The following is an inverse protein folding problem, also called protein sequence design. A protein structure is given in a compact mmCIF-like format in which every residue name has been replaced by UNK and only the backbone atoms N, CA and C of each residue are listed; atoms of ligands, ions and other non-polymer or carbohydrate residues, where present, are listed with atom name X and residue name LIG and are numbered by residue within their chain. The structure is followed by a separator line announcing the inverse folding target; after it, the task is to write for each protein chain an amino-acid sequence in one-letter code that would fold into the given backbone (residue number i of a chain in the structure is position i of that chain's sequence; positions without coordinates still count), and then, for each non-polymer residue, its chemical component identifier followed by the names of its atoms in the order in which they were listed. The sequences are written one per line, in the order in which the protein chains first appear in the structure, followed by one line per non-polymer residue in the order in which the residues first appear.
data_IF_516563303318
#
_entry.id   IF_516563303318
#
_cell.length_a   1.000
_cell.length_b   1.000
_cell.length_c   1.000
_cell.angle_alpha   90.00
_cell.angle_beta   90.00
_cell.angle_gamma   90.00
#
_symmetry.space_group_name_H-M   'P 1'
#
loop_
_entity.id
_entity.type
_entity.pdbx_description
1 polymer ?
#
# COMPACT_ATOMS: atom_id res chain seq x y z
N UNK A 1 11.17 -12.15 -8.68
CA UNK A 1 11.68 -10.62 -9.38
C UNK A 1 11.48 -9.86 -7.75
N UNK A 2 10.38 -10.13 -7.01
CA UNK A 2 9.66 -9.05 -5.95
C UNK A 2 10.90 -9.40 -4.47
N UNK A 3 11.92 -10.38 -5.02
CA UNK A 3 13.21 -10.32 -3.77
C UNK A 3 13.68 -8.92 -4.16
N UNK A 4 14.17 -8.51 -5.11
CA UNK A 4 15.37 -8.05 -5.76
C UNK A 4 14.71 -6.12 -5.92
N UNK A 5 13.38 -6.22 -5.82
CA UNK A 5 12.75 -5.23 -5.94
C UNK A 5 12.75 -4.80 -4.37
N UNK A 6 12.94 -5.90 -3.51
CA UNK A 6 12.42 -5.73 -2.12
C UNK A 6 13.84 -4.73 -1.59
N UNK A 7 14.90 -5.28 -1.84
CA UNK A 7 16.58 -4.56 -1.47
C UNK A 7 16.64 -3.25 -2.23
N UNK A 8 15.55 -3.04 -3.29
CA UNK A 8 15.75 -1.37 -3.83
C UNK A 8 14.85 -0.80 -2.80
N UNK A 9 13.68 -0.69 -2.45
CA UNK A 9 12.56 -0.56 -1.99
C UNK A 9 13.00 -0.60 -0.49
N UNK A 10 13.63 -1.10 0.25
CA UNK A 10 14.87 -0.73 1.24
C UNK A 10 15.23 -0.59 1.81
N UNK A 11 16.19 0.36 0.23
CA UNK A 11 17.06 1.42 0.46
C UNK A 11 16.70 2.73 0.11
N UNK A 12 15.32 2.65 -0.60
CA UNK A 12 14.80 4.23 -0.89
C UNK A 12 13.66 4.38 0.42
N UNK A 13 13.65 3.37 1.41
CA UNK A 13 12.76 3.76 2.61
C UNK A 13 13.86 3.91 3.92
N UNK A 14 14.89 4.52 3.36
CA UNK A 14 15.54 5.00 3.98
C UNK A 14 16.04 6.37 4.10
N UNK A 15 16.29 6.73 5.11
CA UNK A 15 16.43 8.77 5.51
C UNK A 15 15.66 8.86 5.13
N UNK A 16 16.00 10.29 4.19
CA UNK A 16 15.30 11.73 3.93
C UNK A 16 14.14 10.40 2.34
N UNK A 17 14.53 9.78 2.32
CA UNK A 17 13.90 9.31 1.05
C UNK A 17 12.56 8.44 0.64
N UNK A 18 12.47 8.11 2.23
CA UNK A 18 10.87 7.70 2.02
C UNK A 18 9.72 8.89 1.86
N UNK A 19 10.19 9.50 1.55
CA UNK A 19 9.39 10.61 1.94
C UNK A 19 9.37 11.71 -0.07
N UNK A 20 10.43 10.97 -0.72
CA UNK A 20 10.49 11.70 -2.00
C UNK A 20 9.07 10.99 -3.05
N UNK A 21 8.26 11.69 -3.44
CA UNK A 21 7.17 11.32 -4.62
C UNK A 21 7.63 10.80 -5.61
N UNK A 22 8.62 11.11 -6.10
CA UNK A 22 9.16 9.97 -7.19
C UNK A 22 9.22 8.31 -6.75
N UNK A 23 9.54 7.85 -5.58
CA UNK A 23 9.73 6.82 -4.91
C UNK A 23 8.29 6.02 -5.06
N UNK A 24 7.29 6.60 -5.47
CA UNK A 24 5.75 6.45 -5.39
C UNK A 24 5.35 5.50 -6.27
N UNK A 25 5.94 5.91 -7.58
CA UNK A 25 6.11 4.97 -9.14
C UNK A 25 6.43 3.84 -8.72
N UNK A 26 7.51 3.48 -8.38
CA UNK A 26 8.18 2.53 -7.91
C UNK A 26 7.68 1.52 -6.87
N UNK A 27 7.16 2.11 -5.81
CA UNK A 27 6.56 1.25 -4.59
C UNK A 27 4.91 0.91 -4.92
N UNK A 28 4.58 1.70 -6.10
CA UNK A 28 2.98 1.45 -6.28
C UNK A 28 3.51 -0.06 -7.67
N UNK A 29 4.26 0.36 -8.17
CA UNK A 29 4.78 -1.46 -9.38
C UNK A 29 4.73 -2.54 -8.31
N UNK A 30 5.56 -2.16 -7.31
CA UNK A 30 6.38 -2.89 -6.53
C UNK A 30 4.99 -3.60 -5.70
N UNK A 31 3.89 -3.20 -5.31
CA UNK A 31 2.53 -3.56 -5.00
C UNK A 31 1.97 -4.41 -5.95
N UNK A 32 1.83 -3.93 -7.26
CA UNK A 32 1.20 -5.16 -8.27
C UNK A 32 2.05 -6.13 -7.99
N UNK A 33 3.69 -6.06 -8.05
CA UNK A 33 4.31 -7.34 -8.14
C UNK A 33 4.06 -8.07 -7.09
N UNK A 34 4.13 -7.47 -5.99
CA UNK A 34 3.37 -8.71 -4.59
C UNK A 34 2.16 -9.20 -4.81
N UNK A 35 1.02 -8.47 -5.78
CA UNK A 35 -0.29 -9.17 -6.29
C UNK A 35 -0.09 -10.52 -6.93
N UNK A 36 0.89 -9.94 -7.75
CA UNK A 36 1.41 -11.19 -8.72
C UNK A 36 1.94 -12.41 -8.34
N UNK A 37 3.02 -12.21 -7.96
CA UNK A 37 4.13 -12.99 -7.23
C UNK A 37 3.70 -13.70 -5.76
N UNK A 38 2.75 -13.14 -5.41
CA UNK A 38 2.02 -13.56 -3.70
C UNK A 38 2.76 -13.23 -3.09
N UNK A 39 3.93 -12.39 -3.08
CA UNK A 39 4.38 -11.36 -2.05
C UNK A 39 4.04 -10.41 -1.19
N UNK A 40 4.44 -9.79 -0.32
CA UNK A 40 4.16 -9.23 0.85
C UNK A 40 5.10 -8.64 1.54
N UNK A 41 5.05 -7.17 1.60
CA UNK A 41 5.84 -6.23 2.03
C UNK A 41 4.87 -5.26 3.01
N UNK A 42 4.77 -5.43 4.23
CA UNK A 42 4.07 -4.12 4.86
C UNK A 42 4.87 -2.73 4.71
N UNK A 43 6.26 -3.30 4.87
CA UNK A 43 7.12 -1.53 5.23
C UNK A 43 6.58 -0.94 3.56
N UNK A 44 6.54 -1.45 2.60
CA UNK A 44 6.47 -0.60 1.17
C UNK A 44 5.44 -0.39 1.51
N UNK A 45 4.08 -1.17 1.98
CA UNK A 45 2.55 -0.91 2.20
C UNK A 45 2.45 0.49 2.65
N UNK A 46 2.82 0.17 4.34
CA UNK A 46 2.79 1.36 4.67
C UNK A 46 3.18 2.76 3.85
N UNK A 47 4.35 2.80 3.84
CA UNK A 47 5.26 3.79 3.01
C UNK A 47 4.33 4.64 2.00
N UNK A 48 3.95 3.56 0.69
CA UNK A 48 2.91 3.90 -0.51
C UNK A 48 1.75 4.82 0.56
N UNK A 49 1.19 4.56 1.73
CA UNK A 49 0.00 5.04 2.37
C UNK A 49 0.63 6.53 2.75
N UNK A 50 1.62 6.49 3.72
CA UNK A 50 2.36 7.33 3.96
C UNK A 50 2.35 8.64 3.21
N UNK A 51 3.04 8.08 1.84
CA UNK A 51 3.18 9.13 0.78
C UNK A 51 2.13 9.93 0.63
N UNK A 52 1.07 8.73 0.15
CA UNK A 52 -0.23 9.53 -0.38
C UNK A 52 -0.76 10.59 0.57
N UNK A 53 -0.51 9.87 2.05
CA UNK A 53 -1.10 11.13 2.94
C UNK A 53 -0.32 12.41 2.82
N UNK A 54 0.75 12.39 2.67
CA UNK A 54 1.65 13.67 1.97
C UNK A 54 1.49 14.32 0.81
N UNK A 55 1.00 13.54 0.02
CA UNK A 55 0.52 13.92 -1.62
C UNK A 55 -0.89 14.06 -1.82
N UNK A 56 -1.93 14.37 -1.24
CA UNK A 56 -3.31 13.71 -2.33
C UNK A 56 -3.45 13.99 -3.74
N UNK A 57 -2.10 14.77 -4.17
CA UNK A 57 -2.49 14.50 -5.96
C UNK A 57 -2.25 13.35 -6.40
N UNK A 58 -1.34 12.65 -5.49
CA UNK A 58 -1.06 11.82 -6.16
C UNK A 58 -1.81 10.03 -5.67
N UNK A 59 -2.84 10.59 -5.08
CA UNK A 59 -3.40 9.66 -4.58
C UNK A 59 -4.16 8.27 -5.17
N UNK A 60 -3.70 6.72 -5.46
CA UNK A 60 -4.65 6.04 -6.28
C UNK A 60 -5.33 5.02 -5.19
N UNK A 61 -6.55 5.00 -5.73
CA UNK A 61 -7.25 4.03 -5.13
C UNK A 61 -6.89 2.95 -5.26
N UNK A 62 -7.02 2.17 -6.76
CA UNK A 62 -6.35 1.07 -6.97
C UNK A 62 -5.41 0.62 -6.23
N UNK A 63 -4.22 0.91 -6.26
CA UNK A 63 -3.42 0.52 -5.47
C UNK A 63 -3.32 0.24 -3.61
N UNK A 64 -4.33 1.34 -3.30
CA UNK A 64 -4.74 1.21 -2.23
C UNK A 64 -5.50 0.02 -1.87
N UNK A 65 -6.54 -0.03 -2.58
CA UNK A 65 -7.65 -1.21 -2.30
C UNK A 65 -6.18 -2.49 -2.10
N UNK A 66 -5.53 -2.62 -3.49
CA UNK A 66 -4.39 -3.86 -3.36
C UNK A 66 -3.87 -3.92 -2.26
N UNK A 67 -3.53 -3.07 -1.56
CA UNK A 67 -2.34 -3.23 -0.32
C UNK A 67 -3.34 -3.74 0.60
N UNK A 68 -4.53 -2.88 0.78
CA UNK A 68 -5.38 -3.14 2.20
C UNK A 68 -6.17 -5.08 1.69
N UNK A 69 -6.66 -5.69 0.06
CA UNK A 69 -6.98 -6.89 0.48
C UNK A 69 -5.74 -7.76 0.98
N UNK A 70 -4.56 -7.17 0.34
CA UNK A 70 -3.48 -8.13 0.88
C UNK A 70 -3.16 -8.42 2.40
N UNK A 71 -3.49 -6.79 3.33
CA UNK A 71 -3.11 -7.20 4.54
C UNK A 71 -4.16 -7.81 5.07
N UNK A 72 -5.54 -8.01 4.47
CA UNK A 72 -6.53 -8.46 5.39
C UNK A 72 -6.38 -10.06 4.80
N UNK A 73 -5.93 -10.59 3.57
CA UNK A 73 -5.97 -12.03 3.26
C UNK A 73 -4.28 -12.75 3.74
N UNK A 74 -3.53 -11.86 4.49
CA UNK A 74 -2.18 -12.57 4.91
C UNK A 74 -1.96 -12.40 6.44
N UNK A 75 -2.44 -12.35 7.15
CA UNK A 75 -2.99 -12.44 8.65
C UNK A 75 -1.81 -11.43 9.68
N UNK A 76 -2.13 -10.83 10.96
CA UNK A 76 -3.86 -10.74 11.50
C UNK A 76 -4.11 -9.31 11.76
N UNK A 77 -5.15 -8.87 12.05
CA UNK A 77 -6.13 -7.88 12.11
C UNK A 77 -5.42 -6.61 12.28
N UNK A 78 -4.02 -6.48 13.08
CA UNK A 78 -3.47 -5.64 13.30
C UNK A 78 -2.87 -4.95 12.26
N UNK A 79 -2.51 -5.35 11.18
CA UNK A 79 -1.77 -5.03 9.83
C UNK A 79 -2.94 -4.23 9.12
N UNK A 80 -4.06 -4.54 9.09
CA UNK A 80 -5.55 -3.84 8.46
C UNK A 80 -5.64 -2.62 9.32
N UNK A 81 -5.44 -2.68 10.80
CA UNK A 81 -5.74 -1.40 11.60
C UNK A 81 -4.81 -0.42 11.33
N UNK A 82 -3.46 -0.91 10.94
CA UNK A 82 -2.25 0.48 11.05
C UNK A 82 -2.63 1.05 9.83
N UNK A 83 -3.43 0.09 8.59
CA UNK A 83 -3.37 0.70 6.96
C UNK A 83 -4.70 1.34 7.25
N UNK A 84 -5.47 0.85 7.98
CA UNK A 84 -6.67 1.70 8.50
C UNK A 84 -6.56 3.29 9.08
N UNK A 85 -5.43 2.86 10.02
CA UNK A 85 -5.42 4.25 10.71
C UNK A 85 -4.73 5.36 9.66
N UNK A 86 -3.58 5.20 8.78
CA UNK A 86 -2.97 5.37 7.87
C UNK A 86 -3.89 6.14 7.10
N UNK A 87 -5.20 5.76 6.85
CA UNK A 87 -6.43 6.06 5.46
C UNK A 87 -7.09 6.84 6.76
N UNK A 88 -7.65 8.28 5.76
CA UNK A 88 -8.72 8.99 6.18
C UNK A 88 -10.08 8.26 6.32
N UNK A 89 -10.71 8.32 7.42
CA UNK A 89 -12.11 7.15 7.20
C UNK A 89 -13.04 7.24 6.42
N UNK A 90 -13.02 8.52 5.73
CA UNK A 90 -13.63 8.10 4.31
C UNK A 90 -13.22 7.70 3.45
N UNK A 91 -11.83 7.68 3.09
CA UNK A 91 -11.76 5.98 2.41
C UNK A 91 -11.64 4.81 2.55
N UNK A 92 -11.64 4.91 3.71
CA UNK A 92 -12.25 3.61 4.37
C UNK A 92 -13.48 3.10 4.12
N UNK A 93 -13.98 4.23 4.19
CA UNK A 93 -15.66 3.89 3.96
C UNK A 93 -16.13 3.71 2.60
N UNK A 94 -15.46 4.33 1.52
CA UNK A 94 -15.59 4.06 0.27
C UNK A 94 -15.17 2.54 -0.16
N UNK A 95 -13.73 2.40 0.42
CA UNK A 95 -13.55 0.73 0.27
C UNK A 95 -14.23 -0.03 0.51
N UNK A 96 -14.74 0.25 1.26
CA UNK A 96 -15.61 -0.95 2.32
C UNK A 96 -16.77 -1.03 1.72
N UNK A 97 -17.05 0.02 0.69
CA UNK A 97 -18.87 -0.18 0.08
C UNK A 97 -18.28 -0.46 -1.20
N UNK A 98 -17.20 -0.19 -1.76
CA UNK A 98 -16.96 -0.99 -2.77
C UNK A 98 -16.31 -2.62 -2.91
N UNK A 99 -15.74 -2.98 -1.51
CA UNK A 99 -15.73 -4.42 -1.75
C UNK A 99 -16.90 -4.65 -1.34
N UNK A 100 -18.11 -4.35 -0.69
CA UNK A 100 -19.28 -4.82 -0.71
C UNK A 100 -19.83 -5.01 -1.61
N UNK A 101 -20.23 -4.41 -2.65
CA UNK A 101 -20.55 -3.89 -4.25
C UNK A 101 -19.85 -5.42 -5.59
N UNK A 102 -18.20 -5.47 -5.03
CA UNK A 102 -17.69 -6.52 -5.53
C UNK A 102 -18.25 -7.47 -5.50
N UNK A 103 -18.66 -7.92 -4.17
CA UNK A 103 -18.64 -9.47 -4.19
C UNK A 103 -20.55 -9.69 -3.94
N UNK A 104 -21.56 -8.86 -3.80
CA UNK A 104 -22.50 -9.03 -4.45
C UNK A 104 -23.36 -8.88 -5.78
#
# INVERSE_FOLDING_TARGET
MAEAMRQTVAGMLKGIERYNPEHLATLEKYVEIQSRENAYDLEANLAVLKLYQLNPHRFNMDITCQILLKALTNLPHTDFVLCKCLLSERIVSYLFINLFLMFS
#
